data_IF_736302921284
#
_entry.id   IF_736302921284
#
_cell.length_a   1.000
_cell.length_b   1.000
_cell.length_c   1.000
_cell.angle_alpha   90.00
_cell.angle_beta   90.00
_cell.angle_gamma   90.00
#
_symmetry.space_group_name_H-M   'P 1'
#
loop_
_entity.id
_entity.type
_entity.pdbx_description
1 polymer ?
#
# COMPACT_ATOMS: atom_id res chain seq x y z
N UNK A 1 -5.38 20.51 11.79
CA UNK A 1 -4.99 18.93 12.28
C UNK A 1 -3.11 19.08 12.94
N UNK A 2 -3.07 19.08 13.79
CA UNK A 2 -1.83 18.56 14.15
C UNK A 2 -1.62 16.87 13.92
N UNK A 3 -1.11 16.37 13.08
CA UNK A 3 -0.77 15.35 12.94
C UNK A 3 0.47 14.79 14.04
N UNK A 4 -0.21 14.03 14.94
CA UNK A 4 0.84 13.68 16.03
C UNK A 4 1.99 13.01 15.08
N UNK A 5 2.89 12.88 15.88
CA UNK A 5 4.26 12.45 15.51
C UNK A 5 4.23 11.26 15.69
N UNK A 6 5.24 10.21 15.11
CA UNK A 6 5.51 8.92 14.99
C UNK A 6 6.16 8.60 16.37
N UNK A 7 5.78 7.48 17.01
CA UNK A 7 6.68 7.44 18.86
C UNK A 7 7.70 6.34 18.46
N UNK A 8 8.49 5.83 19.17
CA UNK A 8 9.40 4.47 19.31
C UNK A 8 8.67 3.24 19.06
N UNK A 9 8.43 2.61 18.06
CA UNK A 9 7.57 1.28 18.46
C UNK A 9 6.99 1.31 17.07
N UNK A 10 6.35 2.66 17.09
CA UNK A 10 5.18 2.60 15.37
C UNK A 10 5.42 1.91 14.52
N UNK A 11 4.63 0.87 13.77
CA UNK A 11 4.24 0.34 12.80
C UNK A 11 4.05 1.26 11.44
N UNK A 12 5.15 1.16 10.78
CA UNK A 12 5.16 2.21 9.77
C UNK A 12 5.52 1.99 8.34
N UNK A 13 4.53 2.32 6.92
CA UNK A 13 5.17 2.06 5.62
C UNK A 13 5.56 3.32 5.00
N UNK A 14 6.07 3.55 4.30
CA UNK A 14 7.24 3.92 3.32
C UNK A 14 5.74 4.28 2.36
N UNK A 15 6.19 6.05 2.01
CA UNK A 15 5.20 6.17 0.75
C UNK A 15 5.75 6.77 -0.54
N UNK A 16 5.52 6.60 -1.25
CA UNK A 16 5.39 6.20 -2.95
C UNK A 16 6.45 7.29 -3.27
N UNK A 17 6.69 8.34 -2.40
CA UNK A 17 7.75 9.18 -2.73
C UNK A 17 9.90 9.26 -1.76
N UNK A 18 8.84 8.16 -1.27
CA UNK A 18 10.49 8.01 -0.40
C UNK A 18 11.21 6.96 -1.34
N UNK A 19 12.65 6.52 -0.96
CA UNK A 19 13.77 5.59 -1.35
C UNK A 19 13.43 4.51 -1.54
N UNK A 20 12.70 3.77 -0.42
CA UNK A 20 12.76 2.96 -0.44
C UNK A 20 10.93 2.55 -0.37
N UNK A 21 9.90 2.99 -1.33
CA UNK A 21 8.80 2.93 -1.23
C UNK A 21 8.07 1.66 -1.17
N UNK A 22 6.49 1.75 -0.12
CA UNK A 22 5.91 0.65 0.47
C UNK A 22 6.95 -0.49 1.14
N UNK A 23 8.08 -0.38 1.69
CA UNK A 23 8.62 -0.81 2.85
C UNK A 23 8.26 -1.00 4.04
N UNK A 24 8.20 -1.80 4.84
CA UNK A 24 7.43 -1.92 5.91
C UNK A 24 8.54 -1.84 7.03
N UNK A 25 8.51 -0.83 8.00
CA UNK A 25 8.89 -1.38 9.60
C UNK A 25 8.78 -0.40 10.82
N UNK A 26 9.02 -0.40 11.47
CA UNK A 26 9.47 0.11 12.56
C UNK A 26 10.47 1.17 13.25
N UNK A 27 9.32 2.52 13.33
CA UNK A 27 10.06 3.75 14.09
C UNK A 27 10.81 3.16 15.42
N UNK A 28 12.20 3.62 15.37
CA UNK A 28 13.11 3.03 16.42
C UNK A 28 13.69 4.09 17.27
N UNK A 29 13.37 5.12 16.92
CA UNK A 29 13.92 6.73 17.10
C UNK A 29 13.79 8.15 16.50
N UNK A 30 13.12 8.85 17.45
CA UNK A 30 12.84 10.12 16.88
C UNK A 30 14.11 10.85 16.61
N UNK A 31 14.55 11.60 15.79
CA UNK A 31 15.44 12.64 15.42
C UNK A 31 15.29 13.74 15.86
N UNK A 32 16.11 14.24 16.88
CA UNK A 32 15.75 15.50 17.08
C UNK A 32 16.77 16.75 16.48
N UNK A 33 16.23 17.16 15.46
CA UNK A 33 17.08 17.80 14.76
C UNK A 33 16.76 19.48 15.37
N UNK A 34 17.55 20.13 15.02
CA UNK A 34 17.42 21.93 15.79
C UNK A 34 16.06 22.66 15.15
N UNK A 35 15.13 23.00 15.82
CA UNK A 35 13.84 24.17 15.78
C UNK A 35 13.52 24.81 14.31
N UNK A 36 13.49 23.96 12.97
CA UNK A 36 12.32 24.54 12.62
C UNK A 36 12.63 23.48 10.81
N UNK A 37 13.04 22.03 10.96
CA UNK A 37 13.73 21.71 9.85
C UNK A 37 12.54 19.54 9.93
N UNK A 38 11.26 19.49 9.20
CA UNK A 38 10.57 18.10 9.35
C UNK A 38 11.02 17.08 9.98
N UNK A 39 10.24 17.16 10.70
CA UNK A 39 10.48 15.74 12.11
C UNK A 39 10.93 14.53 11.04
N UNK A 40 12.39 14.18 11.56
CA UNK A 40 12.67 13.13 11.22
C UNK A 40 12.83 11.84 12.14
N UNK A 41 13.00 10.52 11.19
CA UNK A 41 12.71 9.45 11.88
C UNK A 41 13.73 8.52 11.68
N UNK A 42 14.44 7.43 12.85
CA UNK A 42 15.15 6.44 12.34
C UNK A 42 13.99 5.33 12.42
N UNK A 43 14.07 4.71 11.30
CA UNK A 43 13.16 3.22 10.92
C UNK A 43 14.06 2.26 10.24
N UNK A 44 13.99 1.53 11.17
CA UNK A 44 14.19 -0.40 10.80
C UNK A 44 13.24 -0.72 10.25
N UNK A 45 13.91 -1.09 8.28
CA UNK A 45 12.63 -1.75 7.52
C UNK A 45 12.72 -3.05 7.80
N UNK A 46 11.84 -4.00 7.28
CA UNK A 46 11.80 -5.43 7.98
C UNK A 46 12.52 -5.92 7.00
N UNK A 47 13.07 -5.69 6.33
CA UNK A 47 13.90 -6.59 4.82
C UNK A 47 15.49 -6.34 5.70
N UNK A 48 15.37 -5.58 7.10
CA UNK A 48 16.72 -5.08 7.81
C UNK A 48 17.68 -4.04 7.95
N UNK A 49 17.19 -2.68 6.68
CA UNK A 49 17.90 -1.70 6.31
C UNK A 49 17.45 -0.61 7.34
N UNK A 50 18.09 0.06 7.51
CA UNK A 50 18.43 1.49 8.78
C UNK A 50 18.24 2.34 7.92
N UNK A 51 17.32 3.29 8.25
CA UNK A 51 17.23 4.77 7.15
C UNK A 51 16.58 5.46 7.51
N UNK A 52 17.16 7.26 7.80
CA UNK A 52 16.98 8.60 8.56
C UNK A 52 15.97 9.18 7.61
N UNK A 53 14.59 9.07 8.09
CA UNK A 53 13.50 9.45 7.06
C UNK A 53 13.00 10.90 7.67
N UNK A 54 12.39 11.99 7.02
CA UNK A 54 10.79 12.98 7.44
C UNK A 54 9.54 11.77 7.26
N UNK A 55 9.03 12.71 8.04
CA UNK A 55 7.91 12.02 8.81
C UNK A 55 6.78 12.06 8.02
N UNK A 56 6.89 13.20 6.78
CA UNK A 56 6.33 13.71 5.42
C UNK A 56 6.30 11.75 4.16
N UNK A 57 6.99 11.11 4.57
CA UNK A 57 7.21 9.86 4.06
C UNK A 57 6.67 8.70 4.46
N UNK A 58 6.39 8.63 5.52
CA UNK A 58 5.47 8.18 6.90
C UNK A 58 4.31 7.47 6.77
N UNK A 59 3.67 6.49 6.53
CA UNK A 59 2.08 6.20 7.03
C UNK A 59 2.34 5.31 8.04
N UNK A 60 1.41 5.59 9.22
CA UNK A 60 0.75 4.54 9.78
C UNK A 60 0.24 3.70 9.33
N UNK A 61 1.13 2.25 9.95
CA UNK A 61 0.28 0.80 9.28
C UNK A 61 -0.91 0.47 9.61
N UNK A 62 -1.92 1.48 11.10
CA UNK A 62 -3.42 1.37 10.92
C UNK A 62 -3.62 2.14 9.72
N UNK A 63 -3.36 3.03 9.29
CA UNK A 63 -4.13 3.77 8.45
C UNK A 63 -4.41 2.98 6.67
N UNK A 64 -3.67 1.74 6.66
CA UNK A 64 -3.42 1.00 5.71
C UNK A 64 -4.95 0.51 5.22
N UNK A 65 -5.76 1.10 5.76
CA UNK A 65 -7.16 0.43 5.29
C UNK A 65 -8.08 1.24 4.45
N UNK A 66 -6.91 2.53 4.23
CA UNK A 66 -7.21 3.68 2.94
C UNK A 66 -6.86 3.24 1.91
N UNK A 67 -5.86 2.20 2.00
CA UNK A 67 -5.27 1.91 0.33
C UNK A 67 -6.43 0.82 -0.42
N UNK A 68 -7.92 0.28 0.23
CA UNK A 68 -8.97 0.00 -0.18
C UNK A 68 -9.48 0.61 -1.61
N UNK A 69 -9.52 1.76 -0.69
CA UNK A 69 -10.19 3.24 -1.26
C UNK A 69 -9.58 3.49 -2.63
N UNK A 70 -8.32 3.80 -2.30
CA UNK A 70 -7.25 4.19 -3.39
C UNK A 70 -7.18 2.99 -4.43
N UNK A 71 -7.15 1.95 -4.16
CA UNK A 71 -7.17 0.81 -5.29
C UNK A 71 -8.32 0.74 -5.87
N UNK A 72 -9.62 1.31 -5.32
CA UNK A 72 -11.14 1.43 -5.55
C UNK A 72 -11.25 2.37 -6.97
N UNK A 73 -10.49 3.82 -6.48
CA UNK A 73 -9.79 4.95 -7.07
C UNK A 73 -9.31 4.39 -8.90
N UNK A 74 -8.24 3.76 -8.06
CA UNK A 74 -7.59 3.34 -9.89
C UNK A 74 -7.82 2.67 -10.79
N UNK A 75 -8.69 1.24 -10.08
CA UNK A 75 -9.36 0.85 -10.89
C UNK A 75 -10.56 1.71 -11.55
N UNK A 76 -11.48 2.33 -10.94
CA UNK A 76 -12.26 3.48 -11.73
C UNK A 76 -11.21 4.49 -12.80
N UNK A 77 -10.24 4.54 -12.52
CA UNK A 77 -9.63 5.17 -13.70
C UNK A 77 -9.12 4.36 -14.79
N UNK A 78 -8.74 3.10 -14.70
CA UNK A 78 -8.20 2.57 -16.04
C UNK A 78 -9.58 0.88 -16.38
N UNK A 79 -10.76 1.44 -15.58
CA UNK A 79 -12.17 1.00 -16.00
C UNK A 79 -12.54 1.30 -17.51
N UNK A 80 -12.27 2.50 -17.65
CA UNK A 80 -12.09 3.09 -19.32
C UNK A 80 -11.42 2.47 -20.27
N UNK A 81 -10.72 1.73 -19.98
CA UNK A 81 -9.29 1.01 -20.76
C UNK A 81 -9.94 -0.39 -21.31
N UNK A 82 -10.15 -0.97 -19.62
CA UNK A 82 -10.87 -2.30 -19.84
C UNK A 82 -11.67 -3.18 -20.42
N UNK A 83 -12.22 -3.84 -21.31
CA UNK A 83 -13.01 -4.43 -21.58
C UNK A 83 -14.33 -5.05 -19.94
N UNK A 84 -15.67 -4.58 -20.32
CA UNK A 84 -16.53 -4.68 -19.90
C UNK A 84 -16.67 -5.69 -18.79
N UNK A 85 -16.60 -6.94 -18.85
CA UNK A 85 -16.49 -8.47 -18.12
C UNK A 85 -15.61 -8.11 -17.58
N UNK A 86 -14.03 -7.56 -17.84
CA UNK A 86 -12.96 -7.14 -17.12
C UNK A 86 -12.96 -6.43 -15.91
N UNK A 87 -13.72 -5.47 -16.39
CA UNK A 87 -14.14 -4.57 -15.17
C UNK A 87 -15.13 -5.41 -13.73
N UNK A 88 -16.14 -5.61 -14.66
CA UNK A 88 -16.62 -6.44 -13.80
C UNK A 88 -16.23 -7.32 -12.67
N UNK A 89 -15.71 -8.23 -13.22
CA UNK A 89 -14.49 -9.24 -12.58
C UNK A 89 -13.59 -8.35 -11.56
N UNK A 90 -13.01 -7.58 -11.59
CA UNK A 90 -12.24 -6.82 -11.26
C UNK A 90 -13.21 -6.25 -9.98
N UNK A 91 -13.79 -5.64 -10.05
CA UNK A 91 -14.75 -4.71 -9.29
C UNK A 91 -15.38 -6.18 -7.83
N UNK A 92 -15.75 -6.93 -8.56
CA UNK A 92 -16.30 -8.12 -7.75
C UNK A 92 -14.63 -8.87 -6.45
N UNK A 93 -13.51 -8.67 -7.35
CA UNK A 93 -12.41 -9.39 -6.72
C UNK A 93 -12.05 -8.40 -5.63
N UNK A 94 -12.16 -7.19 -5.85
CA UNK A 94 -11.98 -5.90 -5.18
C UNK A 94 -13.05 -5.90 -3.55
N UNK A 95 -14.12 -6.50 -3.50
CA UNK A 95 -14.98 -6.85 -2.96
C UNK A 95 -15.12 -7.57 -2.11
N UNK A 96 -14.29 -8.34 -2.89
CA UNK A 96 -13.81 -9.63 -1.82
C UNK A 96 -12.35 -9.99 -0.99
N UNK A 97 -11.51 -8.93 -1.72
CA UNK A 97 -10.36 -8.38 -0.99
C UNK A 97 -10.75 -7.76 0.46
N UNK A 98 -11.95 -7.00 0.63
CA UNK A 98 -12.36 -5.63 1.41
C UNK A 98 -12.95 -7.22 2.55
N UNK A 99 -13.86 -8.01 2.16
CA UNK A 99 -14.30 -8.57 2.92
C UNK A 99 -12.96 -9.55 3.82
N UNK A 100 -12.17 -9.93 3.08
CA UNK A 100 -10.82 -10.85 3.78
C UNK A 100 -10.11 -9.92 4.31
N UNK A 101 -10.34 -8.39 4.23
CA UNK A 101 -9.49 -7.91 5.68
C UNK A 101 -10.28 -7.29 6.60
N UNK A 102 -11.88 -7.40 6.82
CA UNK A 102 -12.55 -7.61 7.29
C UNK A 102 -12.45 -8.67 8.08
N UNK A 103 -12.49 -9.85 7.83
CA UNK A 103 -12.40 -11.50 8.27
C UNK A 103 -11.50 -11.88 8.54
N UNK A 104 -10.10 -11.35 8.60
CA UNK A 104 -9.01 -11.66 8.79
C UNK A 104 -8.38 -12.98 7.98
N UNK A 105 -9.49 -13.20 6.77
CA UNK A 105 -8.74 -14.51 5.81
C UNK A 105 -7.86 -14.52 5.49
N UNK A 106 -6.55 -15.04 5.50
CA UNK A 106 -5.51 -14.94 5.03
C UNK A 106 -5.62 -15.64 3.72
N UNK A 107 -5.90 -16.82 4.09
CA UNK A 107 -6.19 -17.96 2.44
C UNK A 107 -6.61 -17.47 1.82
N UNK A 108 -8.05 -16.77 1.44
CA UNK A 108 -8.85 -16.17 0.76
C UNK A 108 -8.23 -15.05 0.63
N UNK A 109 -7.70 -13.93 1.09
CA UNK A 109 -6.88 -12.76 0.44
C UNK A 109 -6.00 -13.17 -0.61
N UNK A 110 -5.35 -13.77 0.04
CA UNK A 110 -3.86 -14.25 -0.48
C UNK A 110 -4.76 -14.63 -2.21
N UNK A 111 -5.58 -15.64 -2.19
CA UNK A 111 -5.98 -15.95 -4.19
C UNK A 111 -6.85 -14.71 -4.16
N UNK A 112 -7.28 -13.76 -3.96
CA UNK A 112 -7.87 -12.67 -4.44
C UNK A 112 -6.94 -11.97 -5.29
N UNK A 113 -6.14 -11.73 -4.23
CA UNK A 113 -4.42 -10.65 -4.34
C UNK A 113 -3.86 -11.11 -6.16
N UNK A 114 -3.44 -12.53 -5.63
CA UNK A 114 -2.84 -13.32 -6.74
C UNK A 114 -3.82 -12.79 -8.27
N UNK A 115 -5.01 -13.55 -7.68
CA UNK A 115 -5.97 -13.33 -8.78
C UNK A 115 -5.73 -11.80 -9.59
N UNK A 116 -6.05 -10.65 -8.81
CA UNK A 116 -5.99 -9.26 -9.49
C UNK A 116 -4.64 -8.86 -10.38
N UNK A 117 -3.41 -9.50 -9.54
CA UNK A 117 -2.03 -9.02 -10.26
C UNK A 117 -1.93 -9.75 -11.71
N UNK A 118 -2.23 -11.09 -11.59
CA UNK A 118 -2.87 -11.73 -12.57
C UNK A 118 -3.54 -10.99 -13.97
N UNK A 119 -4.57 -10.31 -13.37
CA UNK A 119 -5.28 -9.58 -14.40
C UNK A 119 -5.32 -8.75 -14.71
N UNK A 120 -4.14 -7.76 -14.04
CA UNK A 120 -4.02 -6.78 -14.29
C UNK A 120 -2.60 -6.73 -15.08
N UNK A 121 -1.53 -8.46 -15.14
CA UNK A 121 -0.60 -7.99 -16.29
C UNK A 121 -0.96 -8.52 -17.30
N UNK A 122 -2.37 -9.25 -17.61
CA UNK A 122 -2.96 -9.55 -18.84
C UNK A 122 -3.36 -8.51 -19.31
N UNK A 123 -3.79 -7.17 -18.56
CA UNK A 123 -4.39 -6.34 -19.06
C UNK A 123 -3.02 -5.21 -19.80
N UNK A 124 -2.17 -5.38 -19.41
CA UNK A 124 -1.03 -5.17 -19.98
C UNK A 124 -0.25 -5.73 -21.18
N UNK A 125 -0.49 -7.06 -20.99
CA UNK A 125 0.19 -7.90 -22.09
C UNK A 125 -0.43 -7.74 -23.11
N UNK A 126 -2.15 -7.16 -23.36
CA UNK A 126 -3.05 -6.94 -24.43
C UNK A 126 -2.74 -5.33 -24.41
N UNK A 127 -2.23 -4.82 -23.82
CA UNK A 127 -2.09 -3.30 -23.98
C UNK A 127 -2.86 -2.22 -23.99
N UNK A 128 -4.22 -2.58 -22.58
CA UNK A 128 -5.02 -1.88 -22.11
C UNK A 128 -4.58 -1.00 -21.42
N UNK A 129 -3.83 -1.50 -20.46
CA UNK A 129 -2.98 -0.59 -19.31
C UNK A 129 -1.76 -0.16 -19.40
N UNK A 130 -0.89 0.22 -19.20
CA UNK A 130 0.57 0.61 -19.07
C UNK A 130 1.09 0.35 -17.84
N UNK A 131 2.10 -0.27 -17.50
CA UNK A 131 2.68 -1.23 -16.72
C UNK A 131 3.28 0.55 -15.13
N UNK A 132 3.38 1.36 -15.68
CA UNK A 132 3.56 2.73 -14.87
C UNK A 132 2.07 3.09 -13.97
N UNK A 133 0.74 2.47 -15.05
CA UNK A 133 -0.19 2.68 -14.75
C UNK A 133 -0.87 1.02 -13.68
N UNK A 134 -0.06 0.25 -13.64
CA UNK A 134 -0.30 -0.56 -12.39
C UNK A 134 0.41 -0.75 -11.13
N UNK A 135 1.57 0.09 -11.37
CA UNK A 135 2.50 0.09 -10.31
C UNK A 135 1.74 0.66 -8.65
N UNK A 136 0.41 1.41 -9.00
CA UNK A 136 -0.28 2.13 -7.54
C UNK A 136 -1.04 1.10 -6.96
N UNK A 137 -1.23 0.49 -8.08
CA UNK A 137 -2.43 -0.78 -7.41
C UNK A 137 -1.49 -1.76 -6.70
N UNK A 138 -0.66 -2.43 -7.67
CA UNK A 138 0.18 -3.54 -7.19
C UNK A 138 0.90 -2.98 -5.53
N UNK A 139 1.22 -1.58 -5.50
CA UNK A 139 1.94 -1.01 -4.27
C UNK A 139 0.45 -1.46 -2.99
N UNK A 140 0.05 -0.60 -3.35
CA UNK A 140 -1.30 -1.07 -2.36
C UNK A 140 -2.19 -2.08 -1.81
N UNK A 141 -2.10 -2.91 -2.92
CA UNK A 141 -2.59 -4.61 -2.80
C UNK A 141 -0.95 -5.90 -1.80
N UNK A 142 0.21 -5.00 -1.86
CA UNK A 142 1.53 -5.21 -1.15
C UNK A 142 1.41 -4.77 0.32
N UNK A 143 0.89 -3.46 0.47
CA UNK A 143 -0.09 -3.00 2.02
C UNK A 143 -0.73 -3.39 2.78
N UNK A 144 -2.18 -3.65 1.72
CA UNK A 144 -3.00 -4.81 2.74
C UNK A 144 -2.32 -5.92 2.68
N UNK A 145 -1.81 -6.95 2.29
CA UNK A 145 -1.47 -8.07 2.40
C UNK A 145 -0.42 -8.36 3.27
N UNK A 146 0.60 -7.30 3.40
CA UNK A 146 1.43 -6.96 4.29
C UNK A 146 0.61 -6.74 5.96
N UNK A 147 -0.21 -5.60 5.99
CA UNK A 147 -1.32 -5.36 6.89
C UNK A 147 -1.90 -6.94 7.42
N UNK A 148 -2.57 -7.76 6.32
CA UNK A 148 -3.12 -8.69 7.16
C UNK A 148 -2.29 -9.57 7.78
N UNK A 149 -0.81 -9.56 7.35
CA UNK A 149 -0.07 -10.94 7.70
C UNK A 149 0.09 -10.57 9.35
N UNK A 150 0.18 -9.78 9.62
CA UNK A 150 0.53 -8.46 10.92
C UNK A 150 -0.74 -8.90 11.82
N UNK A 151 -1.56 -8.86 11.46
CA UNK A 151 -2.88 -8.11 12.37
C UNK A 151 -3.70 -9.86 12.26
#
# INVERSE_FOLDING_TARGET
MITAGFDKGDRVVLTEKAEFPNEHGKVIARVTGNFDTQKQYEVQLDNGLHLKISGGFLIDESSVLDENVEIKNFIELITSRLPKNKVEELEINLKYLRECLKSKNKSRFDQQYNYILEELKIAIENKFITEESRKPITISLEKLKYWLKNH
#
